data_IF_643431931894
#
_entry.id   IF_643431931894
#
_cell.length_a   1.000
_cell.length_b   1.000
_cell.length_c   1.000
_cell.angle_alpha   90.00
_cell.angle_beta   90.00
_cell.angle_gamma   90.00
#
_symmetry.space_group_name_H-M   'P 1'
#
loop_
_entity.id
_entity.type
_entity.pdbx_description
1 polymer ?
#
# COMPACT_ATOMS: atom_id res chain seq x y z
N UNK A 1 -11.42 6.47 -4.77
CA UNK A 1 -12.36 7.09 -3.97
C UNK A 1 -13.39 5.98 -3.75
N UNK A 2 -12.84 4.91 -3.09
CA UNK A 2 -14.47 3.75 -2.32
C UNK A 2 -15.17 4.76 -1.58
N UNK A 3 -16.55 4.46 -2.13
CA UNK A 3 -17.83 5.25 -1.04
C UNK A 3 -18.67 4.06 -0.58
N UNK A 4 -18.00 3.35 -0.09
CA UNK A 4 -19.88 2.66 0.89
C UNK A 4 -20.20 3.13 1.68
N UNK A 5 -21.01 2.92 2.27
CA UNK A 5 -22.39 3.73 3.34
C UNK A 5 -22.17 4.73 4.52
N UNK A 6 -20.74 4.67 4.45
CA UNK A 6 -20.47 5.12 6.07
C UNK A 6 -19.10 5.09 6.60
N UNK A 7 -18.15 5.01 5.36
CA UNK A 7 -16.81 5.54 5.37
C UNK A 7 -16.29 6.02 3.93
N UNK A 8 -15.14 6.71 3.82
CA UNK A 8 -14.38 7.21 2.46
C UNK A 8 -12.95 6.69 2.69
N UNK A 9 -12.66 5.86 2.12
CA UNK A 9 -11.02 5.35 1.96
C UNK A 9 -10.48 6.03 0.94
N UNK A 10 -9.53 6.39 1.35
CA UNK A 10 -8.81 7.49 0.57
C UNK A 10 -7.55 6.06 0.15
N UNK A 11 -7.68 5.77 -0.91
CA UNK A 11 -6.63 4.42 -1.93
C UNK A 11 -5.28 5.58 -2.72
N UNK A 12 -4.03 5.34 -2.03
CA UNK A 12 -3.25 6.06 -2.70
C UNK A 12 -2.36 4.92 -3.53
N UNK A 13 -2.12 4.34 -4.93
CA UNK A 13 -1.48 3.76 -5.54
C UNK A 13 0.01 4.15 -4.87
N UNK A 14 0.82 3.52 -4.66
CA UNK A 14 2.31 3.32 -3.91
C UNK A 14 2.87 2.50 -4.59
N UNK A 15 3.30 3.11 -6.06
CA UNK A 15 4.71 2.11 -6.79
C UNK A 15 5.74 2.53 -5.52
N UNK A 16 5.89 0.85 -5.91
CA UNK A 16 7.36 0.21 -5.31
C UNK A 16 8.22 -0.06 -6.46
N UNK A 17 8.86 1.33 -7.06
CA UNK A 17 10.06 1.20 -8.43
C UNK A 17 10.83 0.12 -7.56
N UNK A 18 11.76 -0.43 -8.95
CA UNK A 18 13.02 -0.87 -8.33
C UNK A 18 14.15 -1.09 -7.43
N UNK A 19 13.89 0.48 -7.15
CA UNK A 19 14.55 0.75 -6.04
C UNK A 19 14.11 0.86 -4.78
N UNK A 20 12.60 0.40 -4.45
CA UNK A 20 12.15 0.15 -3.40
C UNK A 20 11.36 1.80 -2.68
N UNK A 21 11.21 2.72 -3.65
CA UNK A 21 10.96 3.91 -3.46
C UNK A 21 9.40 4.29 -3.35
N UNK A 22 8.70 4.24 -2.33
CA UNK A 22 7.22 5.01 -2.23
C UNK A 22 7.38 6.20 -2.26
N UNK A 23 8.33 7.01 -1.86
CA UNK A 23 8.18 8.33 -1.56
C UNK A 23 7.35 9.11 -1.71
N UNK A 24 6.99 9.25 -3.19
CA UNK A 24 6.63 10.76 -3.72
C UNK A 24 4.97 10.62 -3.27
N UNK A 25 4.22 9.11 -4.03
CA UNK A 25 2.86 9.19 -3.30
C UNK A 25 2.58 8.98 -1.69
N UNK A 26 3.46 8.19 -0.66
CA UNK A 26 3.71 8.19 0.22
C UNK A 26 3.55 9.26 1.17
N UNK A 27 4.57 10.15 0.68
CA UNK A 27 4.93 11.67 1.05
C UNK A 27 3.46 12.60 0.87
N UNK A 28 2.98 12.25 -0.23
CA UNK A 28 1.47 12.99 -0.11
C UNK A 28 0.60 12.63 0.75
N UNK A 29 0.36 11.89 1.03
CA UNK A 29 -0.76 10.79 1.69
C UNK A 29 -0.53 10.97 3.25
N UNK A 30 0.79 11.01 3.45
CA UNK A 30 1.21 11.26 4.65
C UNK A 30 1.12 12.62 5.64
N UNK A 31 1.24 13.79 4.18
CA UNK A 31 1.23 14.84 4.39
C UNK A 31 -0.88 14.87 4.14
N UNK A 32 -1.42 14.49 3.63
CA UNK A 32 -2.59 14.98 3.80
C UNK A 32 -3.42 14.03 5.03
N UNK A 33 -2.65 13.47 5.91
CA UNK A 33 -2.91 12.87 6.98
C UNK A 33 -2.63 13.53 7.96
N UNK A 34 -1.85 14.67 8.16
CA UNK A 34 -1.25 15.83 8.96
C UNK A 34 -0.02 15.14 9.51
N UNK A 35 0.30 14.05 9.15
CA UNK A 35 1.87 14.43 9.62
C UNK A 35 2.64 15.20 8.94
N UNK A 36 4.47 15.56 9.89
CA UNK A 36 4.65 16.33 9.46
C UNK A 36 6.11 16.27 9.86
N UNK A 37 7.04 16.83 9.13
CA UNK A 37 8.93 17.30 9.76
C UNK A 37 9.37 15.25 10.01
N UNK A 38 9.77 15.43 11.24
CA UNK A 38 10.59 13.85 11.28
C UNK A 38 9.81 12.52 11.52
N UNK A 39 8.57 12.39 11.98
CA UNK A 39 7.91 11.53 11.73
C UNK A 39 6.83 11.32 10.82
N UNK A 40 6.84 12.09 9.71
CA UNK A 40 6.79 11.86 8.26
C UNK A 40 7.67 10.83 7.75
N UNK A 41 9.27 10.92 7.71
CA UNK A 41 9.99 10.65 7.24
C UNK A 41 10.30 9.40 7.79
N UNK A 42 9.96 9.03 9.30
CA UNK A 42 9.72 8.02 10.41
C UNK A 42 9.21 6.87 9.43
N UNK A 43 7.77 7.42 9.11
CA UNK A 43 6.27 7.13 8.78
C UNK A 43 6.71 6.36 7.41
N UNK A 44 7.16 7.48 6.09
CA UNK A 44 6.86 6.79 5.10
C UNK A 44 8.41 5.69 5.16
N UNK A 45 9.78 5.59 5.74
CA UNK A 45 10.49 5.03 5.91
C UNK A 45 10.08 3.50 5.90
N UNK A 46 9.28 3.21 7.55
CA UNK A 46 8.56 2.04 7.81
C UNK A 46 7.42 1.80 6.92
N UNK A 47 7.03 2.47 5.83
CA UNK A 47 5.52 2.21 5.15
C UNK A 47 6.41 1.82 3.88
N UNK A 48 8.00 2.26 4.14
CA UNK A 48 8.50 1.95 2.75
C UNK A 48 8.74 0.24 2.82
N UNK A 49 9.79 -0.26 4.18
CA UNK A 49 9.80 -1.49 4.37
C UNK A 49 8.77 -2.75 4.43
N UNK A 50 7.95 -2.35 5.23
CA UNK A 50 6.24 -2.89 5.13
C UNK A 50 5.91 -3.33 3.68
N UNK A 51 6.04 -2.18 2.71
CA UNK A 51 5.53 -2.77 1.59
C UNK A 51 6.31 -3.74 0.72
N UNK A 52 7.54 -3.63 0.96
CA UNK A 52 9.05 -4.37 0.43
C UNK A 52 8.44 -5.74 1.09
N UNK A 53 8.38 -5.62 1.98
CA UNK A 53 8.65 -7.25 3.19
C UNK A 53 7.26 -7.84 2.19
N UNK A 54 6.30 -7.21 2.39
CA UNK A 54 4.78 -7.61 1.73
C UNK A 54 5.27 -8.05 0.66
N UNK A 55 5.63 -7.32 -0.18
CA UNK A 55 5.68 -7.59 -1.95
C UNK A 55 6.66 -8.77 -2.09
N UNK A 56 7.28 -9.16 -1.40
CA UNK A 56 8.42 -10.45 -1.08
C UNK A 56 8.12 -11.34 -0.68
N UNK A 57 6.98 -11.27 0.09
CA UNK A 57 6.26 -12.70 0.63
C UNK A 57 5.31 -12.75 -0.49
N UNK A 58 4.75 -11.98 -1.35
CA UNK A 58 3.95 -12.01 -2.09
C UNK A 58 4.58 -13.02 -3.42
N UNK A 59 5.64 -12.33 -3.63
CA UNK A 59 6.49 -13.18 -5.01
C UNK A 59 6.91 -14.30 -4.46
N UNK A 60 7.36 -14.58 -3.42
CA UNK A 60 7.47 -16.13 -3.22
C UNK A 60 6.42 -16.73 -3.48
N UNK A 61 5.52 -16.68 -3.08
CA UNK A 61 3.97 -17.54 -3.07
C UNK A 61 3.28 -17.51 -4.39
N UNK A 62 3.97 -16.81 -5.28
CA UNK A 62 3.38 -16.43 -6.96
C UNK A 62 3.16 -17.79 -7.58
N UNK A 63 3.38 -19.03 -7.44
CA UNK A 63 3.87 -20.20 -7.98
C UNK A 63 2.56 -21.08 -7.37
N UNK A 64 1.86 -20.43 -5.73
CA UNK A 64 1.51 -21.21 -5.10
C UNK A 64 -0.34 -21.41 -6.06
N UNK A 65 -0.43 -22.45 -6.45
CA UNK A 65 -2.03 -22.63 -7.36
C UNK A 65 -3.64 -22.13 -6.55
N UNK A 66 -2.83 -22.00 -5.29
CA UNK A 66 -4.11 -22.30 -4.26
C UNK A 66 -4.34 -20.69 -3.75
N UNK A 67 -3.68 -19.85 -4.81
CA UNK A 67 -4.14 -18.21 -4.98
C UNK A 67 -4.87 -17.68 -6.03
N UNK A 68 -6.22 -18.58 -5.60
CA UNK A 68 -7.12 -17.92 -6.62
C UNK A 68 -8.10 -16.42 -6.07
N UNK A 69 -8.43 -15.39 -6.34
CA UNK A 69 -8.90 -14.66 -5.97
C UNK A 69 -10.35 -15.50 -5.58
N UNK A 70 -10.99 -15.17 -4.39
CA UNK A 70 -12.51 -15.85 -4.90
C UNK A 70 -13.00 -15.42 -5.53
N UNK A 71 -13.68 -16.49 -6.35
CA UNK A 71 -14.39 -15.84 -7.65
C UNK A 71 -15.61 -14.93 -6.55
N UNK A 72 -16.22 -13.68 -6.42
CA UNK A 72 -17.04 -13.29 -6.45
C UNK A 72 -18.01 -13.88 -7.24
N UNK A 73 -18.60 -14.55 -7.43
CA UNK A 73 -19.94 -15.26 -7.61
C UNK A 73 -21.01 -13.89 -7.77
N UNK A 74 -21.17 -12.81 -8.81
CA UNK A 74 -22.24 -11.97 -8.66
C UNK A 74 -23.32 -12.95 -9.35
N UNK A 75 -24.48 -12.67 -8.31
CA UNK A 75 -25.52 -13.60 -8.33
C UNK A 75 -26.48 -11.92 -8.08
#
# INVERSE_FOLDING_TARGET
MCRERWFTIWIFPVEVGCRGFPAQSVWKALRNLGTKGRTRTSSERTLGKEAERASSWLLLRRYETTWKPSQTSSA
#
